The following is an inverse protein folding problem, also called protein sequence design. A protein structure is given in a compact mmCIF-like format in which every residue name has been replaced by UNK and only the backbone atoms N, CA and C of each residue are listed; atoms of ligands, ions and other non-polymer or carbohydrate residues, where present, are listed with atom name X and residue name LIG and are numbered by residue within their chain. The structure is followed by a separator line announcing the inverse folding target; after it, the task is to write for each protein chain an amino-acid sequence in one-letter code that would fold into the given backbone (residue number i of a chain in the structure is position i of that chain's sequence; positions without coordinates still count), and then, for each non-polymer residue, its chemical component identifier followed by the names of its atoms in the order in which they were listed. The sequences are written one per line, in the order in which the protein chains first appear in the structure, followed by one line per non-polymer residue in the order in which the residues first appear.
data_IF_462710279084
#
_entry.id   IF_462710279084
#
_cell.length_a   1.000
_cell.length_b   1.000
_cell.length_c   1.000
_cell.angle_alpha   90.00
_cell.angle_beta   90.00
_cell.angle_gamma   90.00
#
_symmetry.space_group_name_H-M   'P 1'
#
loop_
_entity.id
_entity.type
_entity.pdbx_description
1 polymer ?
#
# COMPACT_ATOMS: atom_id res chain seq x y z
N UNK A 1 -0.26 -5.33 -17.52
CA UNK A 1 -0.58 -5.48 -15.81
C UNK A 1 -1.44 -6.22 -15.70
N UNK A 2 -1.55 -6.77 -14.85
CA UNK A 2 -2.62 -7.41 -14.31
C UNK A 2 -3.19 -6.72 -13.01
N UNK A 3 -4.60 -6.64 -12.85
CA UNK A 3 -5.07 -5.96 -11.94
C UNK A 3 -5.95 -6.34 -10.55
N UNK A 4 -5.07 -6.64 -9.54
CA UNK A 4 -5.33 -7.39 -8.20
C UNK A 4 -6.23 -6.17 -7.78
N UNK A 5 -6.15 -6.30 -6.22
CA UNK A 5 -6.06 -5.75 -4.77
C UNK A 5 -5.68 -5.91 -3.57
N UNK A 6 -5.41 -5.49 -2.51
CA UNK A 6 -5.13 -5.51 -1.24
C UNK A 6 -6.55 -6.13 -0.15
N UNK A 7 -6.47 -6.56 0.14
CA UNK A 7 -7.43 -7.32 1.29
C UNK A 7 -8.16 -6.25 2.25
N UNK A 8 -7.10 -5.24 2.16
CA UNK A 8 -7.72 -4.27 3.24
C UNK A 8 -8.38 -3.25 2.59
N UNK A 9 -8.80 -2.97 1.29
CA UNK A 9 -10.26 -3.09 0.42
C UNK A 9 -11.29 -3.23 1.13
N UNK A 10 -11.22 -4.44 1.66
CA UNK A 10 -12.34 -5.17 2.56
C UNK A 10 -12.24 -5.10 3.88
N UNK A 11 -11.95 -4.01 4.82
CA UNK A 11 -11.27 -4.23 6.04
C UNK A 11 -12.55 -4.59 7.16
N UNK A 12 -13.94 -4.18 6.95
CA UNK A 12 -15.14 -4.73 7.35
C UNK A 12 -15.69 -6.16 6.69
N UNK A 13 -15.75 -6.32 5.52
CA UNK A 13 -16.01 -7.35 5.32
C UNK A 13 -15.61 -8.60 5.28
N UNK A 14 -13.93 -8.74 5.41
CA UNK A 14 -12.84 -9.55 5.71
C UNK A 14 -12.89 -10.09 6.76
N UNK A 15 -12.86 -9.05 7.76
CA UNK A 15 -12.61 -9.46 9.41
C UNK A 15 -12.87 -11.23 9.71
N UNK A 16 -14.00 -11.74 9.04
CA UNK A 16 -14.50 -13.05 9.35
C UNK A 16 -14.19 -14.37 7.82
N UNK A 17 -13.09 -14.00 6.87
CA UNK A 17 -12.98 -14.41 5.97
C UNK A 17 -11.95 -15.32 5.93
N UNK A 18 -11.75 -16.22 5.31
CA UNK A 18 -10.35 -16.54 5.39
C UNK A 18 -9.64 -16.00 3.72
N UNK A 19 -8.48 -16.72 3.63
CA UNK A 19 -7.67 -16.40 2.43
C UNK A 19 -8.79 -16.99 1.28
N UNK A 20 -9.35 -18.15 0.98
CA UNK A 20 -9.72 -19.20 0.27
C UNK A 20 -11.15 -18.60 0.14
N UNK A 21 -11.98 -17.38 0.58
CA UNK A 21 -13.05 -17.06 0.83
C UNK A 21 -12.73 -15.77 -0.09
N UNK A 22 -11.24 -14.51 0.19
CA UNK A 22 -11.09 -13.89 -0.45
C UNK A 22 -10.55 -14.31 -2.10
N UNK A 23 -10.14 -15.37 -1.97
CA UNK A 23 -9.61 -15.67 -3.29
C UNK A 23 -11.29 -15.90 -4.11
N UNK A 24 -12.47 -16.55 -3.65
CA UNK A 24 -13.81 -16.72 -4.39
C UNK A 24 -14.43 -14.94 -4.63
N UNK A 25 -13.81 -14.01 -3.81
CA UNK A 25 -14.40 -12.84 -4.03
C UNK A 25 -13.30 -12.34 -5.04
N UNK A 26 -12.30 -12.41 -5.29
CA UNK A 26 -11.22 -12.17 -6.70
C UNK A 26 -11.80 -12.52 -7.45
N UNK A 27 -12.22 -13.76 -7.61
CA UNK A 27 -13.27 -14.22 -9.41
C UNK A 27 -14.31 -13.40 -9.37
N UNK A 28 -15.29 -13.03 -7.84
CA UNK A 28 -16.16 -12.10 -7.82
C UNK A 28 -16.51 -11.29 -8.71
N UNK A 29 -15.71 -10.20 -7.95
CA UNK A 29 -15.32 -8.88 -8.87
C UNK A 29 -14.55 -9.03 -9.61
N UNK A 30 -13.90 -9.92 -10.52
CA UNK A 30 -13.50 -10.14 -12.19
C UNK A 30 -11.86 -9.51 -12.11
N UNK A 31 -11.75 -9.52 -10.71
CA UNK A 31 -9.81 -9.17 -10.41
C UNK A 31 -8.95 -10.35 -10.69
N UNK A 32 -7.62 -10.01 -11.25
CA UNK A 32 -6.69 -11.26 -11.59
C UNK A 32 -5.70 -11.81 -10.45
N UNK A 33 -6.13 -11.21 -8.75
CA UNK A 33 -5.39 -11.87 -7.74
C UNK A 33 -5.80 -10.96 -7.12
N UNK A 34 -5.05 -11.39 -5.80
CA UNK A 34 -5.03 -10.36 -4.09
C UNK A 34 -3.80 -10.64 -3.56
N UNK A 35 -3.21 -9.29 -2.84
CA UNK A 35 -2.65 -9.09 -1.98
C UNK A 35 -3.29 -9.42 -0.35
N UNK A 36 -2.42 -10.84 0.33
CA UNK A 36 -3.12 -11.51 1.56
C UNK A 36 -2.35 -10.74 2.59
N UNK A 37 -2.50 -10.81 4.01
CA UNK A 37 -2.24 -10.99 5.08
C UNK A 37 -2.38 -12.46 5.96
N UNK A 38 -1.09 -12.80 6.53
CA UNK A 38 -1.37 -14.10 6.95
C UNK A 38 -2.51 -14.19 7.99
N UNK A 39 -3.10 -13.39 8.86
CA UNK A 39 -4.33 -13.46 9.35
C UNK A 39 -5.24 -14.13 8.80
N UNK A 40 -5.45 -14.09 7.72
CA UNK A 40 -6.02 -14.95 6.88
C UNK A 40 -6.04 -16.62 6.50
N UNK A 41 -5.19 -16.79 6.64
CA UNK A 41 -4.55 -18.52 6.95
C UNK A 41 -4.97 -18.88 8.21
N UNK A 42 -6.14 -19.74 8.35
CA UNK A 42 -6.27 -20.50 9.89
C UNK A 42 -5.17 -21.01 9.86
N UNK A 43 -5.03 -21.84 11.16
CA UNK A 43 -4.57 -22.86 11.42
C UNK A 43 -4.99 -24.06 11.57
N UNK A 44 -4.04 -25.65 10.73
CA UNK A 44 -2.65 -25.43 10.95
C UNK A 44 -2.62 -24.50 9.67
N UNK A 45 -1.37 -23.34 9.14
CA UNK A 45 -0.84 -22.58 8.17
C UNK A 45 -0.72 -23.76 7.36
N UNK A 46 -0.28 -24.95 7.13
CA UNK A 46 0.44 -25.46 5.92
C UNK A 46 -1.09 -25.79 5.25
N UNK A 47 -1.91 -26.51 5.69
CA UNK A 47 -3.30 -26.33 5.28
C UNK A 47 -3.95 -25.59 4.41
N UNK A 48 -3.98 -24.41 4.99
CA UNK A 48 -4.66 -22.97 4.52
C UNK A 48 -3.52 -22.68 3.44
N UNK A 49 -2.20 -22.92 3.29
CA UNK A 49 -1.51 -22.33 2.67
C UNK A 49 -1.61 -22.93 1.11
N UNK A 50 -1.81 -24.63 0.94
CA UNK A 50 -2.09 -25.17 0.18
C UNK A 50 -3.66 -25.00 -0.59
N UNK A 51 -4.18 -25.30 -0.04
CA UNK A 51 -5.80 -25.18 -0.14
C UNK A 51 -5.61 -23.54 -1.10
N UNK A 52 -4.75 -22.31 -0.49
CA UNK A 52 -4.82 -21.27 -1.51
C UNK A 52 -4.48 -21.72 -2.79
N UNK A 53 -3.04 -22.09 -2.53
CA UNK A 53 -2.11 -22.14 -3.62
C UNK A 53 -2.90 -23.34 -5.03
N UNK A 54 -3.55 -23.96 -4.34
CA UNK A 54 -4.47 -25.20 -5.11
C UNK A 54 -5.21 -24.40 -5.97
N UNK A 55 -6.68 -23.56 -5.40
CA UNK A 55 -7.53 -22.26 -5.82
C UNK A 55 -6.57 -21.72 -7.07
N UNK A 56 -5.85 -20.75 -6.29
CA UNK A 56 -4.99 -19.87 -7.03
C UNK A 56 -4.65 -20.64 -8.74
N UNK A 57 -3.64 -21.63 -8.68
CA UNK A 57 -3.61 -22.22 -9.75
C UNK A 57 -4.51 -22.51 -10.56
N UNK A 58 -5.76 -23.07 -10.28
CA UNK A 58 -7.19 -23.87 -10.67
C UNK A 58 -7.68 -22.70 -11.60
N UNK A 59 -7.82 -21.45 -10.90
CA UNK A 59 -8.39 -19.93 -11.75
C UNK A 59 -7.51 -18.92 -11.83
N UNK A 60 -5.99 -19.61 -11.88
CA UNK A 60 -5.29 -18.41 -12.67
C UNK A 60 -4.99 -17.07 -12.31
N UNK A 61 -5.28 -16.92 -10.71
CA UNK A 61 -5.15 -16.12 -9.92
C UNK A 61 -3.79 -15.83 -9.66
N UNK A 62 -3.04 -14.63 -9.51
CA UNK A 62 -1.66 -14.47 -8.56
C UNK A 62 -1.98 -14.16 -7.09
N UNK A 63 -1.35 -14.67 -6.52
CA UNK A 63 -1.35 -14.04 -4.84
C UNK A 63 -0.19 -13.39 -4.70
N UNK A 64 -0.26 -12.45 -4.00
CA UNK A 64 1.31 -11.52 -3.24
C UNK A 64 0.48 -11.27 -1.85
N UNK A 65 1.79 -11.70 -0.94
CA UNK A 65 1.80 -11.26 0.48
C UNK A 65 1.72 -10.10 1.15
N UNK A 66 1.29 -9.87 2.21
CA UNK A 66 1.81 -8.33 2.60
C UNK A 66 2.17 -8.50 4.68
N UNK A 67 2.97 -8.30 4.62
CA UNK A 67 2.93 -8.15 6.58
C UNK A 67 3.75 -6.50 6.97
N UNK A 68 4.01 -6.88 8.44
CA UNK A 68 4.71 -5.29 8.63
C UNK A 68 5.73 -5.80 9.47
N UNK A 69 6.79 -5.09 9.77
CA UNK A 69 7.56 -4.53 10.07
C UNK A 69 8.74 -5.04 9.35
N UNK A 70 10.30 -5.31 9.98
CA UNK A 70 11.44 -5.44 9.06
C UNK A 70 12.57 -6.45 10.58
N UNK A 71 11.82 -6.88 11.17
CA UNK A 71 12.38 -7.63 11.66
C UNK A 71 12.63 -9.46 10.88
N UNK A 72 13.90 -9.95 11.02
CA UNK A 72 14.82 -10.50 9.79
C UNK A 72 14.04 -11.80 9.90
N UNK A 73 13.55 -12.63 11.59
CA UNK A 73 13.33 -13.78 11.13
C UNK A 73 11.75 -14.20 10.91
N UNK A 74 11.17 -12.80 11.57
CA UNK A 74 9.74 -13.03 10.97
C UNK A 74 9.65 -12.74 9.19
N UNK A 75 10.13 -11.99 8.47
CA UNK A 75 10.75 -11.51 6.88
C UNK A 75 11.48 -12.89 6.22
N UNK A 76 11.87 -13.84 6.84
CA UNK A 76 12.42 -14.88 6.34
C UNK A 76 11.32 -15.96 6.47
N UNK A 77 10.11 -16.36 7.37
CA UNK A 77 9.00 -16.81 7.61
C UNK A 77 7.92 -16.24 6.56
N UNK A 78 7.87 -15.27 6.44
CA UNK A 78 6.72 -14.65 5.37
C UNK A 78 7.56 -14.78 3.93
N UNK A 79 8.89 -14.64 3.69
CA UNK A 79 9.57 -15.11 2.21
C UNK A 79 8.98 -16.55 1.99
N UNK A 80 9.50 -17.30 3.03
CA UNK A 80 8.91 -19.11 2.67
C UNK A 80 7.74 -19.44 2.30
N UNK A 81 6.54 -18.32 3.41
CA UNK A 81 5.27 -18.84 2.67
C UNK A 81 4.91 -18.20 1.68
N UNK A 82 5.38 -17.01 0.81
CA UNK A 82 5.87 -16.57 -0.66
C UNK A 82 5.84 -17.44 -1.36
N UNK A 83 7.16 -18.07 -1.06
CA UNK A 83 7.54 -19.02 -2.28
C UNK A 83 7.20 -20.10 -2.12
N UNK A 84 6.12 -20.77 -1.27
CA UNK A 84 5.05 -21.76 -1.03
C UNK A 84 4.03 -21.72 -1.82
N UNK A 85 3.56 -20.41 -1.69
CA UNK A 85 2.35 -19.99 -2.47
C UNK A 85 2.63 -19.43 -3.77
N UNK A 86 3.62 -19.33 -4.54
CA UNK A 86 4.31 -19.20 -5.42
C UNK A 86 4.06 -17.07 -6.03
N UNK A 87 4.16 -16.67 -4.71
CA UNK A 87 4.22 -15.36 -4.66
C UNK A 87 5.71 -14.78 -5.23
N UNK A 88 5.91 -13.61 -6.10
CA UNK A 88 7.14 -13.33 -6.44
C UNK A 88 7.88 -12.02 -5.67
N UNK A 89 6.64 -11.46 -4.66
CA UNK A 89 7.11 -10.53 -3.87
C UNK A 89 5.80 -10.51 -2.59
N UNK A 90 6.70 -10.15 -1.48
CA UNK A 90 6.57 -9.66 -0.08
C UNK A 90 6.21 -8.00 0.05
N UNK A 91 5.05 -7.75 0.54
CA UNK A 91 5.22 -6.20 0.70
C UNK A 91 5.14 -6.51 2.12
N UNK A 92 6.22 -5.46 2.70
CA UNK A 92 6.14 -4.80 4.10
C UNK A 92 6.23 -3.35 4.49
N UNK A 93 6.52 -2.78 5.51
CA UNK A 93 6.46 -1.34 5.73
C UNK A 93 6.89 -0.83 7.35
N UNK A 94 7.40 -0.42 8.09
CA UNK A 94 7.84 0.33 8.88
C UNK A 94 7.25 0.69 9.97
N UNK A 95 6.47 1.91 9.54
CA UNK A 95 5.20 1.81 10.62
C UNK A 95 3.73 2.63 10.10
N UNK A 96 3.05 2.86 10.71
CA UNK A 96 1.44 3.52 10.42
C UNK A 96 1.27 4.92 10.10
N UNK A 97 0.45 5.09 9.26
CA UNK A 97 0.17 6.64 9.04
C UNK A 97 0.03 6.99 10.04
N UNK A 98 0.81 7.98 9.96
CA UNK A 98 0.93 9.31 10.99
C UNK A 98 1.48 8.55 12.80
N UNK A 99 2.23 7.80 12.30
CA UNK A 99 2.87 7.00 13.82
C UNK A 99 4.28 7.83 13.39
N UNK A 100 4.91 8.06 12.75
CA UNK A 100 5.90 8.96 12.51
C UNK A 100 5.45 10.52 13.77
N UNK A 101 4.60 10.88 13.57
CA UNK A 101 3.72 12.20 14.37
C UNK A 101 3.74 11.60 16.15
N UNK A 102 3.28 10.80 16.04
CA UNK A 102 3.37 10.03 17.78
C UNK A 102 4.47 9.72 18.28
N UNK A 103 5.80 9.57 17.55
CA UNK A 103 6.52 8.78 18.03
C UNK A 103 7.70 10.13 18.21
N UNK A 104 7.86 11.25 17.42
CA UNK A 104 8.45 12.31 17.19
C UNK A 104 9.45 11.95 16.08
N UNK A 105 10.12 13.03 15.31
CA UNK A 105 11.07 13.06 15.11
C UNK A 105 12.56 12.20 14.77
N UNK A 106 13.03 12.38 16.03
CA UNK A 106 14.29 11.71 16.36
C UNK A 106 14.30 10.20 16.58
N UNK A 107 12.81 9.67 16.86
CA UNK A 107 12.67 8.39 17.48
C UNK A 107 12.88 7.97 16.08
N UNK A 108 12.10 8.20 15.06
CA UNK A 108 11.48 7.69 13.82
C UNK A 108 13.27 7.49 13.39
N UNK A 109 13.75 8.23 13.62
CA UNK A 109 15.03 8.16 12.37
C UNK A 109 16.17 7.24 12.97
N UNK A 110 15.96 6.80 14.41
CA UNK A 110 16.63 5.52 15.03
C UNK A 110 15.93 4.47 14.30
N UNK A 111 14.57 4.69 14.07
CA UNK A 111 13.88 3.20 13.91
C UNK A 111 14.03 3.13 12.58
N UNK A 112 14.28 3.98 11.22
CA UNK A 112 14.79 3.86 10.14
C UNK A 112 16.10 3.10 10.15
N UNK A 113 17.03 3.11 10.73
CA UNK A 113 18.61 3.08 10.90
C UNK A 113 17.98 1.61 11.02
N UNK A 114 17.61 0.76 11.91
CA UNK A 114 17.48 -0.34 12.63
C UNK A 114 16.43 -1.30 11.67
N UNK A 115 15.55 -0.05 10.46
CA UNK A 115 14.93 -0.85 9.68
C UNK A 115 15.87 -1.23 8.79
N UNK A 116 16.68 -0.35 8.10
CA UNK A 116 18.40 -0.83 6.80
C UNK A 116 18.86 -1.86 7.31
N UNK A 117 19.11 -1.91 8.51
CA UNK A 117 20.19 -3.05 8.57
C UNK A 117 19.34 -4.62 9.34
N UNK A 118 18.08 -4.53 9.35
CA UNK A 118 17.30 -5.40 9.05
C UNK A 118 16.98 -6.15 7.80
N UNK A 119 16.47 -5.00 7.11
CA UNK A 119 16.37 -5.53 5.90
C UNK A 119 17.86 -6.16 4.74
N UNK A 120 18.64 -5.28 5.44
CA UNK A 120 20.09 -5.76 4.43
C UNK A 120 20.02 -7.05 4.89
N UNK A 121 20.37 -7.58 6.34
CA UNK A 121 20.31 -8.74 6.69
C UNK A 121 19.31 -9.83 5.80
N UNK A 122 18.02 -9.39 5.41
CA UNK A 122 17.57 -10.88 4.99
C UNK A 122 17.35 -10.50 3.23
N UNK A 123 18.56 -9.47 3.08
CA UNK A 123 18.45 -9.48 1.81
C UNK A 123 18.65 -10.55 0.58
N UNK A 124 19.56 -11.02 0.87
CA UNK A 124 20.29 -12.35 0.19
C UNK A 124 19.54 -13.78 0.14
N UNK A 125 18.69 -13.32 1.47
CA UNK A 125 17.96 -14.74 1.69
C UNK A 125 16.78 -14.50 0.90
N UNK A 126 16.17 -13.32 0.47
CA UNK A 126 15.31 -12.67 -0.51
C UNK A 126 15.20 -13.40 -2.15
N UNK A 127 16.55 -13.08 -2.27
CA UNK A 127 17.99 -13.59 -3.00
C UNK A 127 17.32 -14.69 -3.66
N UNK A 128 17.63 -15.48 -2.68
CA UNK A 128 17.81 -17.09 -2.53
C UNK A 128 16.51 -17.84 -3.05
N UNK A 129 16.12 -17.21 -2.27
CA UNK A 129 14.14 -17.79 -2.30
C UNK A 129 13.61 -17.11 -4.09
N UNK A 130 14.33 -16.15 -4.32
CA UNK A 130 13.47 -15.32 -5.63
C UNK A 130 12.29 -14.68 -4.92
N UNK A 131 12.33 -14.07 -3.87
CA UNK A 131 10.94 -13.47 -3.54
C UNK A 131 11.40 -11.43 -3.15
N UNK A 132 10.74 -10.88 -4.10
CA UNK A 132 11.35 -9.71 -3.75
C UNK A 132 10.67 -9.01 -2.45
N UNK A 133 11.37 -8.68 -2.15
CA UNK A 133 10.71 -7.32 -0.90
C UNK A 133 10.52 -6.04 -0.80
N UNK A 134 9.33 -5.68 -1.03
CA UNK A 134 8.64 -4.18 -1.26
C UNK A 134 8.06 -3.57 -0.31
N UNK A 135 9.26 -2.84 0.47
CA UNK A 135 8.75 -1.39 1.50
C UNK A 135 7.70 -0.91 0.92
N UNK A 136 6.88 -0.63 1.44
CA UNK A 136 6.20 0.10 1.49
C UNK A 136 5.92 2.19 1.83
N UNK A 137 5.30 3.07 0.75
CA UNK A 137 5.61 4.67 1.80
C UNK A 137 4.20 4.67 2.73
N UNK A 138 4.10 3.57 4.08
CA UNK A 138 2.87 3.56 4.22
C UNK A 138 2.21 4.75 4.80
N UNK A 139 3.13 6.13 4.44
CA UNK A 139 2.56 7.66 5.55
C UNK A 139 3.56 7.74 6.76
N UNK A 140 4.14 7.32 6.62
CA UNK A 140 5.45 7.05 7.57
C UNK A 140 6.52 7.20 7.21
N UNK A 141 7.10 6.81 6.20
CA UNK A 141 8.11 7.35 5.24
C UNK A 141 8.11 8.35 3.95
N UNK A 142 9.51 9.62 4.45
CA UNK A 142 8.86 10.72 3.42
C UNK A 142 9.84 10.15 2.01
N UNK A 143 9.51 10.05 0.93
CA UNK A 143 9.77 10.00 -0.69
C UNK A 143 11.55 9.54 -0.70
N UNK A 144 12.37 10.41 -0.28
CA UNK A 144 13.89 10.71 -0.19
C UNK A 144 14.25 10.15 0.80
N UNK A 145 13.80 9.53 2.22
CA UNK A 145 13.90 8.92 3.17
C UNK A 145 13.83 7.32 2.83
N UNK A 146 12.80 6.91 2.08
CA UNK A 146 12.59 5.36 1.46
C UNK A 146 13.96 5.05 0.28
N UNK A 147 13.73 6.36 -0.67
CA UNK A 147 15.10 6.15 -1.29
C UNK A 147 15.98 5.94 -1.03
N UNK A 148 16.79 6.98 -0.06
CA UNK A 148 18.16 6.62 1.01
C UNK A 148 18.25 5.16 1.45
N UNK A 149 16.84 4.80 1.81
CA UNK A 149 17.10 2.97 2.88
C UNK A 149 17.32 2.23 1.69
N UNK A 150 16.80 2.25 0.63
CA UNK A 150 16.39 1.71 -0.83
C UNK A 150 18.12 1.36 -1.34
N UNK A 151 18.49 2.71 -1.49
CA UNK A 151 20.08 2.56 -1.92
C UNK A 151 20.84 2.47 -0.99
N UNK A 152 20.62 3.05 -0.05
CA UNK A 152 21.55 2.25 1.30
C UNK A 152 21.78 0.63 1.59
N UNK A 153 20.45 0.00 1.15
CA UNK A 153 20.55 -1.32 1.58
C UNK A 153 21.62 -2.54 0.47
N UNK A 154 21.23 -1.49 -1.18
CA UNK A 154 22.12 -1.49 -2.31
C UNK A 154 21.98 -3.15 -2.93
N UNK A 155 20.56 -3.84 -2.62
CA UNK A 155 19.96 -5.01 -3.48
C UNK A 155 18.99 -5.10 -4.01
N UNK A 156 19.00 -5.66 -5.25
CA UNK A 156 17.85 -5.97 -6.47
C UNK A 156 16.78 -6.44 -6.32
N UNK A 157 16.66 -7.26 -4.62
CA UNK A 157 15.82 -7.71 -3.95
C UNK A 157 15.04 -7.13 -2.96
N UNK A 158 15.46 -5.56 -2.94
CA UNK A 158 14.80 -5.23 -1.86
C UNK A 158 14.30 -3.93 -2.64
N UNK A 159 12.94 -3.65 -2.53
CA UNK A 159 12.23 -2.53 -3.31
C UNK A 159 10.95 -1.64 -2.85
N UNK A 160 10.36 -0.95 -3.48
CA UNK A 160 9.31 -0.26 -2.95
C UNK A 160 7.68 -1.05 -3.65
N UNK A 161 7.08 -1.23 -2.68
CA UNK A 161 5.50 -1.00 -2.95
C UNK A 161 5.33 0.47 -2.49
N UNK A 162 4.39 0.86 -4.29
CA UNK A 162 4.29 2.30 -4.13
C UNK A 162 2.51 2.25 -3.78
N UNK A 163 2.57 2.83 -2.37
CA UNK A 163 1.33 2.88 -2.26
C UNK A 163 0.68 4.55 -2.94
N UNK A 164 0.07 4.66 -3.75
CA UNK A 164 -0.46 6.07 -4.26
C UNK A 164 -0.64 7.52 -3.65
N UNK A 165 -1.04 7.38 -2.76
CA UNK A 165 -2.15 8.18 -2.21
C UNK A 165 -1.51 8.32 -0.63
N UNK A 166 -0.64 8.09 -0.07
CA UNK A 166 -0.16 7.71 1.14
C UNK A 166 1.24 8.96 1.20
N UNK A 167 1.38 9.19 0.60
CA UNK A 167 2.28 10.33 0.27
C UNK A 167 1.90 11.78 0.70
N UNK A 168 0.83 11.82 0.94
CA UNK A 168 -0.35 13.15 1.26
C UNK A 168 -0.28 12.80 2.69
N UNK A 169 -0.12 12.06 3.95
CA UNK A 169 0.11 12.24 4.89
C UNK A 169 1.25 12.74 5.61
N UNK A 170 2.64 13.05 4.34
CA UNK A 170 3.55 13.67 4.62
C UNK A 170 4.18 14.89 3.61
N UNK A 171 2.37 15.27 3.26
CA UNK A 171 2.50 16.41 2.18
C UNK A 171 3.73 16.09 1.61
N UNK A 172 3.63 15.07 0.86
CA UNK A 172 4.41 14.84 -0.61
C UNK A 172 3.41 14.78 -1.62
N UNK A 173 3.74 15.50 -2.96
CA UNK A 173 2.87 15.34 -4.23
C UNK A 173 3.47 13.49 -4.84
N UNK A 174 1.94 13.24 -4.84
CA UNK A 174 1.83 11.72 -5.12
C UNK A 174 2.19 11.23 -6.80
N UNK A 175 2.65 12.54 -7.70
CA UNK A 175 3.01 12.36 -8.87
C UNK A 175 4.56 12.24 -9.17
N UNK A 176 4.93 13.46 -8.14
CA UNK A 176 6.19 13.78 -8.13
C UNK A 176 6.81 12.32 -7.14
N UNK A 177 6.49 11.93 -5.88
CA UNK A 177 6.96 10.84 -5.20
C UNK A 177 6.90 9.58 -6.74
N UNK A 178 5.77 9.24 -7.43
CA UNK A 178 5.92 8.50 -8.02
C UNK A 178 7.15 8.49 -9.39
N UNK A 179 7.62 9.16 -9.63
CA UNK A 179 8.26 9.33 -10.83
C UNK A 179 9.44 8.95 -10.07
N UNK A 180 9.80 9.35 -9.05
CA UNK A 180 11.24 8.86 -8.34
C UNK A 180 10.78 7.91 -7.49
N UNK A 181 10.14 6.95 -6.88
CA UNK A 181 9.78 5.77 -6.69
C UNK A 181 9.82 4.60 -7.72
N UNK A 182 9.33 5.20 -8.75
CA UNK A 182 9.32 4.12 -10.08
C UNK A 182 10.60 3.01 -10.51
N UNK A 183 11.32 3.59 -10.27
CA UNK A 183 12.61 2.45 -10.67
C UNK A 183 12.69 1.41 -9.85
N UNK A 184 12.54 2.27 -8.77
CA UNK A 184 12.66 0.68 -7.56
C UNK A 184 11.13 -0.30 -6.91
N UNK A 185 10.07 0.12 -7.90
CA UNK A 185 8.83 -0.60 -7.53
C UNK A 185 8.75 -1.53 -8.01
N UNK A 186 8.35 -2.50 -6.84
CA UNK A 186 7.87 -4.18 -7.10
C UNK A 186 6.66 -4.51 -7.27
N UNK A 187 5.63 -3.42 -6.27
CA UNK A 187 4.39 -3.67 -5.70
C UNK A 187 3.56 -2.69 -5.77
N UNK A 188 2.74 -2.57 -5.56
CA UNK A 188 1.62 -1.25 -5.77
C UNK A 188 0.19 -1.18 -4.50
N UNK A 189 0.18 -0.17 -4.34
CA UNK A 189 -1.06 -0.10 -3.74
C UNK A 189 -2.39 1.37 -4.40
N UNK A 190 -2.82 0.83 -5.30
CA UNK A 190 -3.51 1.97 -6.65
C UNK A 190 -4.31 2.53 -5.20
N UNK A 191 -4.17 3.29 -4.48
CA UNK A 191 -5.20 4.07 -3.47
C UNK A 191 -6.08 5.28 -4.37
N UNK A 192 -7.35 5.28 -3.45
CA UNK A 192 -8.10 6.48 -4.74
C UNK A 192 -8.78 6.87 -3.31
N UNK A 193 -8.09 8.35 -3.20
CA UNK A 193 -8.64 9.01 -2.24
C UNK A 193 -9.40 10.66 -2.79
N UNK A 194 -10.33 11.29 -2.01
CA UNK A 194 -10.73 12.07 -1.99
C UNK A 194 -10.15 12.84 -1.12
N UNK A 195 -10.03 14.73 -1.60
CA UNK A 195 -8.82 15.12 -0.64
C UNK A 195 -9.71 16.67 -0.52
N UNK A 196 -9.84 16.87 1.01
CA UNK A 196 -9.98 18.16 0.99
C UNK A 196 -9.23 19.17 2.19
N UNK A 197 -9.79 20.46 2.60
CA UNK A 197 -9.65 20.63 3.66
C UNK A 197 -10.45 20.71 4.71
N UNK A 198 -10.50 20.50 5.91
CA UNK A 198 -11.53 20.49 7.50
C UNK A 198 -10.96 21.41 8.48
N UNK A 199 -11.31 21.66 9.16
CA UNK A 199 -11.18 22.45 10.38
C UNK A 199 -9.92 22.25 11.38
N UNK A 200 -9.61 20.54 11.40
CA UNK A 200 -7.86 20.11 11.75
C UNK A 200 -6.99 19.77 10.94
N UNK A 201 -7.46 20.61 9.35
CA UNK A 201 -6.57 20.02 8.93
C UNK A 201 -6.74 19.60 7.39
N UNK A 202 -6.13 18.65 6.90
CA UNK A 202 -6.32 17.84 5.26
C UNK A 202 -7.18 16.70 6.00
N UNK A 203 -8.24 16.19 4.95
CA UNK A 203 -9.08 15.31 5.13
C UNK A 203 -8.42 14.38 3.84
N UNK A 204 -8.43 13.04 4.01
CA UNK A 204 -8.22 12.48 2.73
C UNK A 204 -9.50 10.92 3.38
N UNK A 205 -10.54 11.14 2.18
CA UNK A 205 -11.73 9.66 2.31
C UNK A 205 -11.55 9.14 1.03
N UNK A 206 -11.31 7.49 1.85
CA UNK A 206 -11.35 6.42 0.98
C UNK A 206 -12.78 6.83 -0.75
N UNK A 207 -12.44 6.25 -2.09
CA UNK A 207 -13.73 6.45 -3.17
C UNK A 207 -13.00 4.94 -3.56
N UNK A 208 -13.97 4.99 -4.89
CA UNK A 208 -13.84 4.16 -5.71
C UNK A 208 -13.41 4.57 -6.57
N UNK A 209 -12.00 3.90 -7.62
CA UNK A 209 -11.05 4.29 -8.54
C UNK A 209 -11.39 5.27 -9.47
N UNK A 210 -11.02 6.18 -9.65
CA UNK A 210 -11.03 7.44 -10.46
C UNK A 210 -12.18 8.27 -10.11
N UNK A 211 -13.08 8.27 -8.87
CA UNK A 211 -13.94 8.84 -8.46
C UNK A 211 -13.22 9.87 -7.53
N UNK A 212 -11.75 9.39 -7.47
CA UNK A 212 -10.27 10.24 -6.32
C UNK A 212 -9.57 11.84 -7.06
N UNK A 213 -9.21 12.34 -6.35
CA UNK A 213 -8.19 13.19 -6.91
C UNK A 213 -6.69 13.25 -6.70
N UNK A 214 -6.42 11.62 -6.63
CA UNK A 214 -5.38 11.28 -6.89
C UNK A 214 -5.02 10.63 -8.43
N UNK A 215 -3.67 11.19 -9.04
CA UNK A 215 -3.36 11.34 -10.61
C UNK A 215 -3.03 9.78 -10.58
N UNK A 216 -3.98 9.03 -10.47
CA UNK A 216 -2.91 7.13 -10.88
C UNK A 216 -3.25 6.97 -12.67
N UNK A 217 -4.22 7.93 -12.97
CA UNK A 217 -3.99 7.40 -14.47
C UNK A 217 -2.18 7.61 -14.81
N UNK A 218 -1.49 8.76 -14.44
CA UNK A 218 -0.34 9.33 -14.82
C UNK A 218 0.47 8.53 -14.26
N UNK A 219 0.43 8.03 -13.09
CA UNK A 219 1.02 7.14 -12.02
C UNK A 219 1.19 6.16 -12.70
N UNK A 220 0.13 5.10 -12.84
CA UNK A 220 0.31 3.91 -13.84
C UNK A 220 0.98 4.38 -15.01
N UNK A 221 0.97 5.10 -15.64
CA UNK A 221 1.63 5.43 -17.26
C UNK A 221 3.31 5.43 -16.62
N UNK A 222 3.64 5.96 -16.11
CA UNK A 222 4.90 5.79 -14.99
C UNK A 222 5.78 4.84 -14.43
N UNK A 223 5.17 4.17 -13.96
CA UNK A 223 4.83 2.77 -13.24
C UNK A 223 4.99 1.36 -14.46
N UNK A 224 4.53 1.73 -15.41
CA UNK A 224 4.85 0.81 -16.50
C UNK A 224 6.31 1.03 -17.25
N UNK A 225 6.46 2.17 -17.78
CA UNK A 225 7.30 2.41 -18.10
C UNK A 225 9.21 2.39 -17.77
N UNK A 226 8.74 2.41 -16.32
CA UNK A 226 9.96 3.07 -15.35
C UNK A 226 10.26 2.21 -14.21
N UNK A 227 9.40 1.04 -13.94
CA UNK A 227 9.22 0.03 -12.90
C UNK A 227 10.45 -0.87 -13.68
N UNK A 228 11.16 -1.75 -12.85
CA UNK A 228 11.73 -3.13 -13.31
C UNK A 228 11.08 -4.16 -13.52
N UNK A 229 10.18 -4.14 -13.15
CA UNK A 229 8.67 -5.17 -13.75
C UNK A 229 8.08 -4.88 -14.98
N UNK A 230 7.90 -3.74 -15.28
CA UNK A 230 7.25 -3.07 -16.36
C UNK A 230 5.92 -3.35 -16.41
N UNK A 231 5.38 -4.54 -17.91
CA UNK A 231 4.36 -4.79 -17.72
C UNK A 231 3.49 -6.12 -16.79
N UNK A 232 4.83 -6.87 -16.29
CA UNK A 232 4.86 -7.89 -14.83
C UNK A 232 4.74 -7.29 -13.85
N UNK A 233 4.44 -5.94 -13.56
CA UNK A 233 3.59 -5.32 -12.20
C UNK A 233 2.51 -5.24 -12.09
N UNK A 234 2.14 -6.12 -10.86
CA UNK A 234 0.84 -6.32 -10.84
C UNK A 234 -0.03 -4.92 -10.12
N UNK A 235 -0.96 -4.51 -10.73
CA UNK A 235 -1.59 -3.18 -9.86
C UNK A 235 -2.78 -3.31 -8.65
N UNK A 236 -2.16 -3.56 -7.53
CA UNK A 236 -2.94 -3.76 -6.01
C UNK A 236 -4.13 -2.57 -6.09
N UNK A 237 -4.86 -2.82 -6.73
CA UNK A 237 -6.23 -1.58 -5.57
C UNK A 237 -6.18 -1.67 -4.50
N UNK A 238 -6.09 -0.17 -3.66
CA UNK A 238 -6.53 -0.56 -2.41
C UNK A 238 -7.72 0.97 -2.00
N UNK A 239 -8.90 0.22 -2.06
CA UNK A 239 -9.93 1.40 -1.87
C UNK A 239 -10.89 1.16 -0.79
N UNK A 240 -10.44 1.48 0.78
CA UNK A 240 -10.90 0.91 1.86
C UNK A 240 -11.86 2.07 2.21
N UNK A 241 -12.99 1.78 2.76
CA UNK A 241 -13.68 2.72 3.78
C UNK A 241 -13.39 2.86 4.68
N UNK A 242 -12.92 4.27 4.37
CA UNK A 242 -11.70 4.92 5.66
C UNK A 242 -11.86 6.60 5.26
N UNK A 243 -11.50 7.47 6.35
CA UNK A 243 -11.15 8.80 6.75
C UNK A 243 -10.36 9.15 7.26
N UNK A 244 -9.32 9.51 7.28
CA UNK A 244 -8.50 9.94 7.70
C UNK A 244 -7.83 12.09 7.70
N UNK A 245 -7.69 12.47 8.99
CA UNK A 245 -7.50 13.68 9.17
C UNK A 245 -5.74 14.37 9.60
N UNK A 246 -5.25 14.64 8.35
CA UNK A 246 -4.13 14.52 8.53
C UNK A 246 -4.18 15.96 9.30
N UNK A 247 -3.09 16.52 10.80
CA UNK A 247 -3.37 17.65 11.35
C UNK A 247 -1.93 18.68 11.10
N UNK A 248 -2.36 19.13 9.92
CA UNK A 248 -1.53 19.76 8.70
C UNK A 248 -1.27 21.36 9.64
N UNK A 249 -1.91 21.87 10.38
CA UNK A 249 -2.25 22.81 11.23
C UNK A 249 -1.67 22.81 13.00
N UNK A 250 -1.14 21.61 13.24
CA UNK A 250 -0.43 21.17 14.39
C UNK A 250 0.99 21.12 14.24
N UNK A 251 1.61 21.97 15.25
CA UNK A 251 3.14 22.20 15.01
C UNK A 251 3.83 20.70 15.23
N UNK A 252 3.50 20.10 16.20
CA UNK A 252 4.06 18.95 16.31
C UNK A 252 4.31 17.65 15.46
N UNK A 253 3.43 17.79 14.23
CA UNK A 253 2.61 17.15 13.58
C UNK A 253 4.07 17.94 12.40
N UNK A 254 3.92 19.19 11.96
CA UNK A 254 4.53 19.62 11.01
C UNK A 254 6.36 19.31 11.51
N UNK A 255 6.53 19.33 12.69
CA UNK A 255 7.76 19.14 13.10
C UNK A 255 8.47 17.15 13.34
N UNK A 256 7.27 16.75 13.48
CA UNK A 256 7.40 15.21 12.82
C UNK A 256 7.62 15.01 11.25
N UNK A 257 7.16 15.93 10.18
CA UNK A 257 7.49 15.63 9.00
C UNK A 257 8.60 15.82 8.56
N UNK A 258 9.57 17.23 9.21
CA UNK A 258 10.75 17.21 8.96
C UNK A 258 10.70 18.08 8.37
N UNK A 259 11.97 18.46 7.35
CA UNK A 259 12.26 19.60 6.52
C UNK A 259 11.42 19.35 5.67
N UNK A 260 11.19 20.00 4.82
CA UNK A 260 10.14 20.53 3.42
C UNK A 260 10.25 21.80 2.96
N UNK A 261 9.89 22.12 1.70
CA UNK A 261 10.00 23.18 1.48
C UNK A 261 8.66 23.73 1.41
N UNK A 262 8.01 24.88 1.69
CA UNK A 262 6.53 25.46 0.93
C UNK A 262 6.06 25.28 -0.11
N UNK A 263 7.06 24.98 -1.70
CA UNK A 263 6.66 24.53 -2.65
C UNK A 263 6.30 23.37 -2.39
N UNK A 264 7.19 22.54 -2.23
CA UNK A 264 6.65 21.32 -1.88
C UNK A 264 5.37 20.37 -1.05
N UNK A 265 5.41 21.23 -0.16
CA UNK A 265 3.74 21.08 0.80
C UNK A 265 2.61 21.82 0.05
N UNK A 266 2.91 22.90 -0.80
CA UNK A 266 1.60 23.35 -1.40
C UNK A 266 1.51 22.82 -3.00
N UNK A 267 2.40 21.68 -3.27
CA UNK A 267 1.89 20.69 -4.23
C UNK A 267 1.08 19.64 -3.70
N UNK A 268 1.48 19.24 -2.78
CA UNK A 268 0.71 18.33 -1.97
C UNK A 268 -1.14 18.57 -1.56
N UNK A 269 -0.58 19.89 -1.09
CA UNK A 269 -2.29 20.86 -1.26
C UNK A 269 -3.03 20.97 -2.14
N UNK A 270 -2.50 21.09 -3.42
CA UNK A 270 -3.29 21.52 -4.51
C UNK A 270 -4.44 20.54 -4.94
N UNK A 271 -4.35 19.23 -4.03
CA UNK A 271 -5.42 17.99 -4.47
C UNK A 271 -6.77 18.86 -3.82
N UNK A 272 -6.77 19.33 -2.24
CA UNK A 272 -7.77 19.89 -1.89
C UNK A 272 -8.22 21.38 -2.22
N UNK A 273 -7.59 21.74 -3.22
CA UNK A 273 -7.67 23.77 -3.46
C UNK A 273 -9.73 23.45 -4.21
N UNK A 274 -9.83 24.80 -3.43
CA UNK A 274 -11.35 24.84 -3.54
C UNK A 274 -12.59 23.94 -2.39
N UNK A 275 -12.20 22.72 -1.81
CA UNK A 275 -12.90 22.08 -1.27
C UNK A 275 -12.72 21.98 0.52
N UNK A 276 -14.03 22.36 1.06
CA UNK A 276 -13.67 22.40 2.28
C UNK A 276 -14.76 21.92 2.93
N UNK A 277 -14.67 20.90 4.19
CA UNK A 277 -15.63 19.59 4.43
C UNK A 277 -15.95 20.25 5.83
N UNK A 278 -15.60 21.28 6.43
CA UNK A 278 -15.73 21.69 7.99
C UNK A 278 -15.29 20.82 8.96
N UNK A 279 -16.17 20.40 10.27
CA UNK A 279 -15.93 19.78 11.06
C UNK A 279 -16.06 18.47 10.74
N UNK A 280 -14.97 17.54 10.62
CA UNK A 280 -15.03 15.89 10.27
C UNK A 280 -15.08 15.10 11.39
N UNK A 281 -16.17 14.18 11.03
CA UNK A 281 -16.36 13.30 12.03
C UNK A 281 -16.24 12.27 11.68
N UNK A 282 -15.68 10.85 12.78
CA UNK A 282 -15.25 9.67 12.04
C UNK A 282 -16.45 9.00 11.47
N UNK A 283 -16.03 8.25 10.70
CA UNK A 283 -16.89 6.72 9.54
C UNK A 283 -17.48 6.41 10.85
N UNK A 284 -18.67 6.73 10.99
CA UNK A 284 -19.91 5.71 11.48
C UNK A 284 -19.48 4.16 11.19
N UNK A 285 -19.52 3.42 11.62
CA UNK A 285 -19.90 1.94 11.05
C UNK A 285 -21.25 1.75 10.77
N UNK A 286 -21.71 1.20 10.17
CA UNK A 286 -23.08 0.59 9.40
C UNK A 286 -23.19 -0.50 8.69
N UNK A 287 -24.66 -1.30 8.96
CA UNK A 287 -24.52 -2.84 8.96
C UNK A 287 -24.21 -2.64 7.33
N UNK A 288 -24.41 -2.15 6.39
CA UNK A 288 -24.11 -1.99 4.77
C UNK A 288 -22.54 -2.15 4.58
N UNK A 289 -21.87 -1.39 5.08
CA UNK A 289 -20.30 -0.94 4.78
C UNK A 289 -19.70 -2.20 4.39
N UNK A 290 -19.67 -3.78 4.75
CA UNK A 290 -19.25 -4.80 3.83
C UNK A 290 -19.73 -5.08 2.52
N UNK A 291 -21.32 -4.94 2.64
CA UNK A 291 -21.62 -5.12 1.08
C UNK A 291 -21.03 -3.87 -0.14
N UNK A 292 -21.21 -2.71 0.53
CA UNK A 292 -20.59 -1.69 -0.35
C UNK A 292 -19.20 -1.69 -0.39
N UNK A 293 -18.56 -1.93 0.23
CA UNK A 293 -16.58 -2.65 -0.07
C UNK A 293 -17.07 -3.47 -1.02
N UNK A 294 -17.68 -4.38 -1.37
CA UNK A 294 -17.48 -5.59 -2.24
C UNK A 294 -17.86 -4.48 -3.61
N UNK A 295 -19.50 -3.95 -3.55
CA UNK A 295 -19.29 -3.04 -4.69
C UNK A 295 -18.68 -1.78 -5.06
N UNK A 296 -17.99 -1.16 -3.82
CA UNK A 296 -16.59 -0.09 -4.76
C UNK A 296 -15.71 -0.81 -5.21
N UNK A 297 -15.17 -2.44 -4.40
CA UNK A 297 -14.12 -3.18 -5.30
C UNK A 297 -14.48 -3.54 -6.66
N UNK A 298 -15.29 -4.34 -6.96
CA UNK A 298 -16.02 -4.56 -8.47
C UNK A 298 -16.10 -3.52 -9.46
N UNK A 299 -16.51 -1.99 -8.67
CA UNK A 299 -16.86 -1.20 -9.70
C UNK A 299 -14.82 -0.87 -10.14
N UNK A 300 -14.34 -1.00 -8.99
CA UNK A 300 -12.91 -0.17 -9.22
C UNK A 300 -12.14 -0.74 -10.29
N UNK A 301 -12.45 -2.30 -9.85
CA UNK A 301 -11.68 -3.36 -10.54
C UNK A 301 -12.42 -3.34 -12.10
N UNK A 302 -13.62 -3.13 -12.46
CA UNK A 302 -13.84 -2.50 -14.04
C UNK A 302 -13.20 -1.81 -14.51
N UNK A 303 -13.10 -0.51 -13.58
CA UNK A 303 -12.58 0.66 -14.21
C UNK A 303 -11.30 0.73 -14.26
N UNK A 304 -10.19 -0.12 -14.00
CA UNK A 304 -9.06 -0.28 -14.07
C UNK A 304 -8.83 -1.00 -15.07
N UNK A 305 -9.56 -2.26 -15.23
CA UNK A 305 -9.15 -3.40 -16.40
C UNK A 305 -9.87 -2.58 -17.52
N UNK A 306 -10.98 -1.39 -17.86
CA UNK A 306 -11.47 -0.83 -18.79
C UNK A 306 -10.56 0.49 -19.34
N UNK A 307 -9.26 0.57 -18.11
CA UNK A 307 -8.62 2.36 -18.24
C UNK A 307 -6.91 1.30 -18.84
N UNK A 308 -6.60 0.39 -18.20
CA UNK A 308 -5.09 -0.07 -18.44
C UNK A 308 -4.80 -1.15 -18.90
N UNK A 309 -5.57 -2.09 -19.63
CA UNK A 309 -5.67 -3.28 -20.33
C UNK A 309 -5.89 -2.62 -21.97
#
# INVERSE_FOLDING_TARGET
MLIGFSAYSLRFSAERMTAADLLRITREVGADGVMLSPHFFPEPHERSFKEVRELAREWGLFVELETGGTDPDHLRRMIDASTFLGASVLRTFIGGALERYRTGYEAWQERLKDAEAQLREVASYAEEKGVRIALENHGDLRTGELLRLIENIGSEWVGVCLDTGNQLFLLEDPLESAERLAPYTFSTHIKSYRVAFCTEGLVVEGCALFDDDIPNREIVSILRERSPLGEDLHLNLEVPFERIVVPIFDEGYLGAVGEMSLSEAMKALRYAKGKWMGKVEELAYSDDIPQREIERLRLSVQRAKSEWR
#
